data_IF_290190948950
#
_entry.id   IF_290190948950
#
_cell.length_a   1.000
_cell.length_b   1.000
_cell.length_c   1.000
_cell.angle_alpha   90.00
_cell.angle_beta   90.00
_cell.angle_gamma   90.00
#
_symmetry.space_group_name_H-M   'P 1'
#
loop_
_entity.id
_entity.type
_entity.pdbx_description
1 polymer ?
#
# COMPACT_ATOMS: atom_id res chain seq x y z
N UNK A 1 -12.73 14.20 -11.65
CA UNK A 1 -11.50 13.76 -11.51
C UNK A 1 -10.11 14.01 -11.59
N UNK A 2 -9.71 14.71 -12.88
CA UNK A 2 -8.69 15.38 -13.17
C UNK A 2 -8.00 16.20 -12.10
N UNK A 3 -9.07 17.69 -11.71
CA UNK A 3 -9.02 18.14 -10.73
C UNK A 3 -8.14 18.36 -9.13
N UNK A 4 -8.54 16.75 -9.05
CA UNK A 4 -7.39 16.02 -8.21
C UNK A 4 -6.08 15.62 -7.99
N UNK A 5 -6.07 15.24 -8.82
CA UNK A 5 -4.59 14.92 -9.75
C UNK A 5 -3.65 15.95 -9.92
N UNK A 6 -4.62 17.44 -11.11
CA UNK A 6 -3.96 18.41 -10.91
C UNK A 6 -3.27 18.92 -9.42
N UNK A 7 -4.10 19.04 -8.19
CA UNK A 7 -4.11 20.00 -7.40
C UNK A 7 -2.61 19.13 -6.35
N UNK A 8 -2.55 17.71 -6.65
CA UNK A 8 -1.27 16.37 -5.69
C UNK A 8 -0.28 17.16 -6.53
N UNK A 9 -0.58 16.64 -7.67
CA UNK A 9 0.94 17.56 -8.74
C UNK A 9 1.50 18.51 -8.44
N UNK A 10 0.57 19.82 -8.32
CA UNK A 10 0.87 21.09 -7.57
C UNK A 10 1.65 20.83 -6.72
N UNK A 11 1.35 20.14 -5.40
CA UNK A 11 2.06 19.68 -4.25
C UNK A 11 2.62 19.39 -4.13
N UNK A 12 3.18 18.15 -5.32
CA UNK A 12 4.31 17.22 -5.17
C UNK A 12 5.11 18.24 -6.12
N UNK A 13 5.19 19.14 -6.50
CA UNK A 13 6.11 20.07 -7.24
C UNK A 13 6.85 21.04 -6.16
N UNK A 14 5.63 21.13 -5.28
CA UNK A 14 6.02 22.25 -4.34
C UNK A 14 7.06 21.50 -3.06
N UNK A 15 6.80 20.19 -3.15
CA UNK A 15 7.34 18.98 -1.79
C UNK A 15 8.62 18.40 -2.54
N UNK A 16 8.92 18.38 -4.29
CA UNK A 16 9.91 18.04 -4.76
C UNK A 16 9.99 16.48 -4.88
N UNK A 17 8.68 16.22 -5.01
CA UNK A 17 8.17 14.72 -5.22
C UNK A 17 6.99 14.40 -6.24
N UNK A 18 7.10 13.43 -6.84
CA UNK A 18 5.64 12.75 -7.49
C UNK A 18 4.81 12.37 -6.67
N UNK A 19 3.81 12.66 -7.13
CA UNK A 19 2.64 12.57 -6.07
C UNK A 19 1.63 12.03 -7.11
N UNK A 20 0.72 11.15 -6.28
CA UNK A 20 -0.78 10.99 -7.79
C UNK A 20 -1.57 9.97 -6.15
N UNK A 21 -3.25 9.89 -6.47
CA UNK A 21 -3.70 9.64 -6.07
C UNK A 21 -3.44 8.02 -6.06
N UNK A 22 -3.32 7.25 -6.86
CA UNK A 22 -2.60 6.15 -6.75
C UNK A 22 -1.35 5.65 -6.25
N UNK A 23 -0.46 6.41 -6.03
CA UNK A 23 0.84 6.64 -5.57
C UNK A 23 0.29 6.59 -3.76
N UNK A 24 -0.52 7.22 -3.51
CA UNK A 24 -1.26 7.85 -2.15
C UNK A 24 -1.90 6.40 -1.09
N UNK A 25 -2.71 5.98 -2.31
CA UNK A 25 -3.29 4.54 -2.13
C UNK A 25 -2.19 3.84 -1.66
N UNK A 26 -1.01 3.26 -2.86
CA UNK A 26 -0.44 2.40 -2.55
C UNK A 26 0.14 2.20 -1.06
N UNK A 27 1.10 3.93 -0.89
CA UNK A 27 1.73 3.84 0.14
C UNK A 27 1.05 3.95 1.39
N UNK A 28 -0.44 4.02 1.96
CA UNK A 28 -1.07 4.40 2.74
C UNK A 28 -1.63 3.11 3.13
N UNK A 29 -1.83 2.13 2.24
CA UNK A 29 -1.79 0.47 2.21
C UNK A 29 -0.49 0.05 2.43
N UNK A 30 0.32 -0.13 2.29
CA UNK A 30 1.89 -0.95 2.34
C UNK A 30 2.05 -0.25 3.46
N UNK A 31 1.98 1.00 4.21
CA UNK A 31 2.41 1.63 5.23
C UNK A 31 1.50 0.20 6.88
N UNK A 32 0.30 0.89 6.25
CA UNK A 32 -0.73 0.01 7.71
C UNK A 32 -0.63 -1.51 7.30
N UNK A 33 -0.14 -2.04 6.22
CA UNK A 33 0.19 -3.80 6.50
C UNK A 33 1.98 -4.08 7.33
N UNK A 34 2.95 -3.40 6.66
CA UNK A 34 3.93 -3.33 6.61
C UNK A 34 4.80 -2.47 8.10
N UNK A 35 4.06 -1.28 8.66
CA UNK A 35 4.44 -0.96 9.89
C UNK A 35 3.76 -0.45 10.95
N UNK A 36 2.40 -0.24 10.51
CA UNK A 36 1.11 -0.54 11.46
C UNK A 36 0.61 -2.02 11.73
N UNK A 37 1.34 -2.72 11.24
CA UNK A 37 0.50 -5.03 11.38
C UNK A 37 -0.51 -4.84 11.40
N UNK A 38 -1.36 -3.92 10.87
CA UNK A 38 -2.76 -4.00 10.54
C UNK A 38 -3.34 -4.85 9.74
N UNK A 39 -4.61 -5.81 9.87
CA UNK A 39 -4.94 -6.64 9.16
C UNK A 39 -5.22 -6.64 7.50
N UNK A 40 -5.12 -7.53 6.88
CA UNK A 40 -5.64 -7.47 5.24
C UNK A 40 -7.01 -7.32 5.43
N UNK A 41 -7.86 -7.65 6.30
CA UNK A 41 -9.11 -7.67 6.24
C UNK A 41 -10.17 -5.83 6.54
N UNK A 42 -9.11 -5.19 7.43
CA UNK A 42 -9.04 -3.91 8.21
C UNK A 42 -8.55 -3.14 6.91
N UNK A 43 -7.36 -3.06 6.26
CA UNK A 43 -6.93 -2.42 5.31
C UNK A 43 -7.81 -2.37 4.17
N UNK A 44 -8.47 -3.41 4.12
CA UNK A 44 -9.20 -3.71 2.41
C UNK A 44 -10.37 -2.98 3.08
N UNK A 45 -11.05 -2.99 4.01
CA UNK A 45 -12.33 -1.80 4.83
C UNK A 45 -11.84 -0.63 4.52
N UNK A 46 -10.63 -0.12 5.31
CA UNK A 46 -10.10 1.30 4.81
C UNK A 46 -10.24 1.81 3.28
N UNK A 47 -9.85 1.04 2.44
CA UNK A 47 -9.84 1.23 1.03
C UNK A 47 -10.94 0.81 0.43
N UNK A 48 -11.92 0.59 0.88
CA UNK A 48 -13.49 0.37 0.10
C UNK A 48 -13.08 -0.33 -0.91
N UNK A 49 -12.84 -1.50 -0.91
CA UNK A 49 -12.58 -3.08 -1.61
C UNK A 49 -13.53 -3.58 -1.20
N UNK A 50 -14.03 -4.06 -2.19
CA UNK A 50 -15.16 -5.12 -1.71
C UNK A 50 -14.81 -6.13 -2.05
N UNK A 51 -13.44 -7.14 -2.75
CA UNK A 51 -13.00 -8.28 -2.51
C UNK A 51 -11.61 -7.70 -1.86
N UNK A 52 -11.23 -8.52 -0.74
CA UNK A 52 -9.95 -8.62 -0.03
C UNK A 52 -8.52 -8.81 -1.23
N UNK A 53 -9.05 -9.76 -2.37
CA UNK A 53 -7.68 -10.22 -2.90
C UNK A 53 -7.69 -9.33 -4.02
N UNK A 54 -8.22 -7.88 -3.35
CA UNK A 54 -7.62 -6.70 -4.54
C UNK A 54 -6.37 -6.28 -3.96
N UNK A 55 -6.81 -6.27 -2.13
CA UNK A 55 -5.71 -5.75 -1.27
C UNK A 55 -4.33 -6.82 -0.98
N UNK A 56 -4.81 -7.96 -1.45
CA UNK A 56 -3.34 -9.28 -1.60
C UNK A 56 -2.21 -8.79 -1.92
N UNK A 57 -2.53 -7.55 -2.75
CA UNK A 57 -0.93 -7.48 -3.69
C UNK A 57 0.09 -6.71 -3.09
N UNK A 58 -0.61 -6.39 -1.61
CA UNK A 58 -0.01 -5.13 -0.73
C UNK A 58 0.77 -6.16 0.05
N UNK A 59 0.57 -7.60 -0.02
CA UNK A 59 1.32 -8.76 0.99
C UNK A 59 2.05 -9.67 0.53
N UNK A 60 2.55 -9.38 -1.27
CA UNK A 60 3.08 -10.18 -1.76
C UNK A 60 4.65 -10.50 -0.88
N UNK A 61 4.99 -11.40 -0.57
CA UNK A 61 6.26 -11.54 0.21
C UNK A 61 7.28 -11.85 -0.96
N UNK A 62 8.63 -11.10 -0.41
CA UNK A 62 9.66 -11.20 -1.73
C UNK A 62 10.34 -12.57 -1.27
N UNK A 63 11.80 -13.43 -2.19
CA UNK A 63 12.10 -14.36 -1.63
C UNK A 63 13.10 -14.65 -0.60
N UNK A 64 13.05 -13.48 -0.02
CA UNK A 64 13.49 -13.14 1.14
C UNK A 64 13.01 -13.81 2.52
N UNK A 65 11.74 -12.92 2.49
CA UNK A 65 10.69 -13.46 3.37
C UNK A 65 9.86 -15.26 3.29
N UNK A 66 10.10 -15.24 2.50
CA UNK A 66 9.94 -16.70 1.90
C UNK A 66 11.30 -17.95 2.60
N UNK A 67 12.24 -17.54 2.27
CA UNK A 67 13.41 -18.42 3.01
C UNK A 67 13.63 -18.31 4.30
N UNK A 68 13.35 -16.83 4.68
CA UNK A 68 12.85 -17.16 6.25
C UNK A 68 12.06 -17.74 6.96
N UNK A 69 10.65 -17.71 6.29
CA UNK A 69 9.92 -18.94 6.81
C UNK A 69 9.90 -20.41 6.84
N UNK A 70 10.24 -20.57 5.93
CA UNK A 70 11.22 -22.07 6.04
C UNK A 70 12.10 -22.37 6.90
N UNK A 71 13.05 -21.39 7.56
CA UNK A 71 14.13 -21.68 7.93
C UNK A 71 13.99 -21.82 9.85
N UNK A 72 12.94 -20.95 9.88
CA UNK A 72 11.83 -20.86 10.82
C UNK A 72 11.09 -22.25 11.70
N UNK A 73 10.63 -23.46 10.32
CA UNK A 73 10.79 -24.97 10.62
C UNK A 73 11.40 -25.86 10.92
N UNK A 74 13.04 -25.43 11.78
CA UNK A 74 13.35 -26.01 12.63
C UNK A 74 13.45 -26.24 14.20
#
# INVERSE_FOLDING_TARGET
>A
ERGMQMRLAALGKDAGVEITPHLLRHTFATRLLREAEADLVTVAALLGHSNVGTTAIYTQPNEADMVEAVGGLK
#
